data_IF_416284672749
#
_entry.id   IF_416284672749
#
_cell.length_a   1.000
_cell.length_b   1.000
_cell.length_c   1.000
_cell.angle_alpha   90.00
_cell.angle_beta   90.00
_cell.angle_gamma   90.00
#
_symmetry.space_group_name_H-M   'P 1'
#
loop_
_entity.id
_entity.type
_entity.pdbx_description
1 polymer ?
#
# COMPACT_ATOMS: atom_id res chain seq x y z
N UNK A 1 7.16 69.05 23.28
CA UNK A 1 6.43 67.70 23.64
C UNK A 1 7.10 66.61 23.13
N UNK A 2 7.95 66.24 23.76
CA UNK A 2 8.84 64.85 23.25
C UNK A 2 8.39 63.71 24.05
N UNK A 3 7.48 62.90 23.32
CA UNK A 3 6.86 61.22 23.61
C UNK A 3 8.27 60.95 23.88
N UNK A 4 8.66 60.56 25.15
CA UNK A 4 9.28 59.23 25.69
C UNK A 4 9.18 57.90 25.80
N UNK A 5 8.73 57.35 24.24
CA UNK A 5 8.36 55.96 24.23
C UNK A 5 9.39 55.21 25.32
N UNK A 6 9.21 55.00 26.65
CA UNK A 6 9.47 53.83 27.56
C UNK A 6 9.12 52.89 26.77
N UNK A 7 10.41 52.37 26.14
CA UNK A 7 9.94 50.61 25.75
C UNK A 7 10.83 50.30 27.08
N UNK A 8 9.56 49.32 27.92
CA UNK A 8 9.80 48.71 29.03
C UNK A 8 10.49 47.37 28.30
N UNK A 9 11.76 47.05 27.76
CA UNK A 9 12.15 45.35 27.71
C UNK A 9 11.90 44.87 28.83
N UNK A 10 10.58 44.05 29.34
CA UNK A 10 10.37 43.27 30.44
C UNK A 10 11.74 41.91 30.21
N UNK A 11 12.80 42.32 30.72
CA UNK A 11 14.06 41.09 30.22
C UNK A 11 13.37 39.72 30.93
N UNK A 12 12.91 38.75 30.38
CA UNK A 12 12.42 37.38 29.98
C UNK A 12 13.62 36.61 30.90
N UNK A 13 13.26 36.06 32.31
CA UNK A 13 14.14 35.30 32.59
C UNK A 13 13.88 34.21 32.26
N UNK A 14 13.64 33.90 31.26
CA UNK A 14 13.66 32.45 30.72
C UNK A 14 14.75 32.12 29.87
N UNK A 15 15.12 30.62 30.77
CA UNK A 15 15.62 29.42 30.32
C UNK A 15 15.44 29.25 28.91
N UNK A 16 16.71 29.33 28.05
CA UNK A 16 16.59 28.94 26.20
C UNK A 16 16.53 27.49 26.29
N UNK A 17 15.65 27.32 25.33
CA UNK A 17 15.02 25.26 25.11
C UNK A 17 16.36 24.76 24.81
N UNK A 18 16.32 23.64 25.08
CA UNK A 18 17.37 22.46 24.55
C UNK A 18 17.40 22.04 23.39
N UNK A 19 18.52 21.48 22.82
CA UNK A 19 18.43 20.88 21.72
C UNK A 19 18.46 19.56 22.26
N UNK A 20 17.44 18.64 21.36
CA UNK A 20 17.13 16.83 21.28
C UNK A 20 17.41 16.47 19.57
N UNK A 21 17.83 15.61 20.11
CA UNK A 21 18.64 14.71 18.26
C UNK A 21 18.52 13.21 18.91
N UNK A 22 18.09 12.28 18.37
CA UNK A 22 18.78 10.89 17.90
C UNK A 22 20.12 10.60 17.80
N UNK A 23 20.84 9.62 19.05
CA UNK A 23 21.92 9.71 18.45
C UNK A 23 22.32 8.06 18.10
N UNK A 24 23.75 7.63 17.65
CA UNK A 24 23.90 6.40 16.86
C UNK A 24 24.30 5.36 17.83
N UNK A 25 23.66 4.14 18.30
CA UNK A 25 22.51 3.40 17.53
C UNK A 25 21.81 4.05 17.13
N UNK A 26 20.95 3.91 15.93
CA UNK A 26 19.50 4.06 15.63
C UNK A 26 18.71 2.99 15.02
N UNK A 27 17.81 2.61 15.94
CA UNK A 27 17.31 1.69 16.11
C UNK A 27 16.39 1.63 14.39
N UNK A 28 16.90 0.14 14.43
CA UNK A 28 16.01 -0.54 13.10
C UNK A 28 14.63 -1.47 13.25
N UNK A 29 14.34 -1.33 14.91
CA UNK A 29 12.74 -2.20 15.17
C UNK A 29 12.61 -1.77 16.22
N UNK A 30 11.06 -1.71 16.96
CA UNK A 30 10.47 -1.57 17.54
C UNK A 30 11.00 -1.70 19.34
N UNK A 31 11.42 -2.58 18.97
CA UNK A 31 12.27 -3.22 20.13
C UNK A 31 14.06 -3.24 20.41
N UNK A 32 14.22 -2.38 19.81
CA UNK A 32 15.82 -1.74 19.51
C UNK A 32 16.32 -0.71 20.68
N UNK A 33 16.95 -0.57 21.73
CA UNK A 33 17.18 0.37 22.32
C UNK A 33 17.33 2.00 21.59
N UNK A 34 16.63 2.57 22.01
CA UNK A 34 16.96 4.35 21.86
C UNK A 34 17.50 5.11 22.35
N UNK A 35 18.27 5.55 21.44
CA UNK A 35 19.37 6.46 22.33
C UNK A 35 19.03 7.82 21.87
N UNK A 36 18.77 8.99 23.13
CA UNK A 36 18.00 10.25 22.54
C UNK A 36 19.08 11.26 23.77
N UNK A 37 19.95 12.39 23.09
CA UNK A 37 20.42 12.97 23.65
C UNK A 37 19.89 14.72 23.41
N UNK A 38 20.16 14.86 24.53
CA UNK A 38 19.48 16.27 25.17
C UNK A 38 20.72 17.23 25.58
N UNK A 39 20.80 18.51 24.87
CA UNK A 39 22.12 19.37 25.45
C UNK A 39 21.64 20.78 25.77
N UNK A 40 21.60 21.42 26.67
CA UNK A 40 21.07 23.20 27.45
C UNK A 40 21.96 23.60 26.45
N UNK A 41 21.88 24.67 25.73
CA UNK A 41 22.88 25.68 25.46
C UNK A 41 23.54 26.45 26.33
N UNK A 42 24.42 27.02 25.78
CA UNK A 42 25.42 27.44 26.98
C UNK A 42 26.45 26.63 27.85
N UNK A 43 26.91 26.97 29.29
CA UNK A 43 27.60 26.50 30.46
C UNK A 43 26.85 26.13 31.26
N UNK A 44 24.76 25.64 31.04
CA UNK A 44 24.44 25.04 32.06
C UNK A 44 25.08 23.31 32.43
N UNK A 45 25.27 23.48 33.12
CA UNK A 45 26.69 22.17 33.53
C UNK A 45 25.53 21.73 34.68
N UNK A 46 25.57 20.59 34.74
CA UNK A 46 25.06 19.49 36.07
C UNK A 46 23.57 20.10 36.36
N UNK A 47 22.81 20.10 35.06
CA UNK A 47 21.20 20.38 35.20
C UNK A 47 20.57 19.05 35.08
N UNK A 48 19.42 19.09 35.55
CA UNK A 48 18.59 17.94 35.63
C UNK A 48 17.68 17.75 34.47
N UNK A 49 17.94 16.77 33.58
CA UNK A 49 17.20 16.83 32.14
C UNK A 49 16.21 16.25 32.36
N UNK A 50 14.73 16.22 31.99
CA UNK A 50 13.38 15.69 32.02
C UNK A 50 12.97 15.47 30.20
N UNK A 51 13.07 13.86 29.84
CA UNK A 51 12.47 13.88 28.59
C UNK A 51 10.65 13.15 29.00
N UNK A 52 9.99 14.00 28.49
CA UNK A 52 9.08 13.99 27.66
C UNK A 52 8.49 12.79 26.46
N UNK A 53 7.14 11.95 26.76
CA UNK A 53 6.08 11.91 25.39
C UNK A 53 5.05 11.64 25.24
N UNK A 54 4.31 12.18 24.34
CA UNK A 54 2.44 12.82 24.82
C UNK A 54 2.54 13.49 26.17
N UNK A 55 3.35 14.21 26.97
CA UNK A 55 3.25 14.90 27.91
C UNK A 55 3.49 14.45 29.21
N UNK A 56 3.61 13.05 29.16
CA UNK A 56 4.18 12.15 30.54
C UNK A 56 5.93 11.97 30.41
N UNK A 57 6.08 12.39 31.55
CA UNK A 57 7.75 11.97 31.85
C UNK A 57 8.47 10.63 31.48
N UNK A 58 9.02 10.50 31.37
CA UNK A 58 9.66 9.14 30.31
C UNK A 58 10.36 8.72 31.20
N UNK A 59 11.44 9.86 31.55
CA UNK A 59 12.90 9.81 31.98
C UNK A 59 13.34 10.42 32.87
N UNK A 60 13.94 10.85 33.97
CA UNK A 60 14.67 12.07 34.68
C UNK A 60 16.35 11.69 34.93
N UNK A 61 17.23 12.35 34.00
CA UNK A 61 18.98 12.30 34.65
C UNK A 61 19.46 13.46 34.95
N UNK A 62 20.24 13.41 35.76
CA UNK A 62 21.34 14.54 36.06
C UNK A 62 22.53 14.42 35.63
N UNK A 63 22.45 15.56 34.52
CA UNK A 63 23.81 15.68 34.11
C UNK A 63 25.12 15.53 34.70
N UNK A 64 26.45 15.26 34.49
CA UNK A 64 27.44 15.21 35.42
C UNK A 64 28.04 16.75 35.73
N UNK A 65 28.32 17.35 36.12
CA UNK A 65 28.65 18.23 36.85
C UNK A 65 29.53 18.97 35.57
N UNK A 66 30.45 18.29 34.67
CA UNK A 66 31.30 19.00 33.66
C UNK A 66 30.50 18.93 32.05
N UNK A 67 29.53 18.59 32.45
CA UNK A 67 28.71 18.42 31.18
C UNK A 67 27.17 19.31 30.89
N UNK A 68 26.85 19.74 29.77
CA UNK A 68 25.33 20.18 29.59
C UNK A 68 25.02 19.56 29.16
N UNK A 69 24.86 18.36 29.09
CA UNK A 69 23.73 17.87 28.35
C UNK A 69 23.68 15.65 29.04
N UNK A 70 22.59 14.98 28.63
CA UNK A 70 22.64 13.73 28.93
C UNK A 70 21.85 13.17 27.82
N UNK A 71 22.44 11.55 27.67
CA UNK A 71 21.82 10.80 26.67
C UNK A 71 20.94 9.69 27.37
N UNK A 72 19.28 9.95 27.02
CA UNK A 72 18.60 9.09 27.98
C UNK A 72 18.61 7.23 26.77
N UNK A 73 18.69 6.55 27.95
CA UNK A 73 18.36 4.85 27.30
C UNK A 73 17.01 4.60 27.16
N UNK A 74 16.43 4.43 26.36
CA UNK A 74 15.29 3.97 26.23
C UNK A 74 15.32 2.30 26.35
N UNK A 75 14.72 1.76 26.94
CA UNK A 75 14.32 0.19 25.94
C UNK A 75 12.96 0.42 25.00
N UNK A 76 13.16 -0.36 24.00
CA UNK A 76 12.35 -0.26 22.83
C UNK A 76 10.82 -0.88 23.06
N UNK A 77 10.97 -1.58 24.19
CA UNK A 77 9.23 -2.30 24.40
C UNK A 77 8.51 -1.01 25.75
N UNK A 78 9.21 0.09 25.98
CA UNK A 78 8.19 1.14 26.52
C UNK A 78 7.50 2.03 25.68
N UNK A 79 6.12 0.69 25.68
CA UNK A 79 4.90 0.92 25.09
C UNK A 79 3.43 1.48 26.00
N UNK A 80 3.80 2.15 26.97
CA UNK A 80 2.93 2.31 27.93
C UNK A 80 3.12 4.04 27.99
N UNK A 81 3.68 4.53 27.01
CA UNK A 81 3.43 6.14 27.09
C UNK A 81 2.55 6.47 26.01
N UNK A 82 1.46 7.05 25.89
CA UNK A 82 0.96 7.84 24.32
C UNK A 82 1.92 7.85 23.57
N UNK A 83 1.76 7.22 22.54
CA UNK A 83 2.45 7.67 20.78
C UNK A 83 2.60 9.47 20.98
N UNK A 84 3.72 9.68 20.24
CA UNK A 84 3.73 10.56 19.91
C UNK A 84 5.49 11.07 19.89
N UNK A 85 5.62 12.41 19.67
CA UNK A 85 7.16 13.17 19.18
C UNK A 85 7.65 12.78 21.04
N UNK A 86 8.89 13.22 21.12
CA UNK A 86 9.44 13.32 21.90
C UNK A 86 10.11 14.45 22.71
N UNK A 87 9.96 15.19 23.39
CA UNK A 87 10.61 16.57 23.60
C UNK A 87 11.22 16.18 25.49
N UNK A 88 12.38 17.48 25.32
CA UNK A 88 13.37 17.31 26.29
C UNK A 88 13.33 18.62 27.00
N UNK A 89 13.23 18.82 28.67
CA UNK A 89 13.41 20.09 28.81
C UNK A 89 14.66 20.27 30.23
N UNK A 90 14.80 20.95 30.47
CA UNK A 90 16.22 20.89 31.47
C UNK A 90 15.71 22.19 33.02
N UNK A 91 16.02 21.78 34.04
CA UNK A 91 15.98 22.94 35.18
C UNK A 91 17.55 22.93 35.81
N UNK A 92 17.81 24.28 35.76
CA UNK A 92 18.43 24.32 36.98
C UNK A 92 18.38 24.89 38.04
N UNK A 93 19.39 24.80 39.30
CA UNK A 93 19.03 25.68 40.45
C UNK A 93 19.29 26.65 39.82
N UNK A 94 18.38 28.01 40.24
CA UNK A 94 18.32 29.72 40.27
C UNK A 94 18.84 30.21 41.22
N UNK A 95 19.51 31.31 41.29
CA UNK A 95 20.58 32.12 42.07
C UNK A 95 19.32 31.94 43.68
N UNK A 96 17.73 31.78 43.69
CA UNK A 96 17.20 31.87 44.77
C UNK A 96 17.19 30.64 45.08
N UNK A 97 17.62 29.40 44.65
CA UNK A 97 17.52 27.88 45.13
C UNK A 97 15.72 27.39 44.81
N UNK A 98 15.27 28.19 43.46
CA UNK A 98 14.28 27.33 42.85
C UNK A 98 14.78 26.89 41.90
N UNK A 99 14.23 25.71 41.33
CA UNK A 99 14.19 25.05 40.08
C UNK A 99 13.89 25.80 39.18
N UNK A 100 14.37 26.60 38.15
CA UNK A 100 13.94 26.91 37.08
C UNK A 100 13.95 26.35 35.94
N UNK A 101 12.71 26.42 35.48
CA UNK A 101 12.84 25.41 34.24
C UNK A 101 13.32 26.20 32.80
N UNK A 102 13.97 25.43 31.91
CA UNK A 102 13.65 25.94 30.35
C UNK A 102 12.31 25.33 29.67
N UNK A 103 12.23 26.29 28.20
CA UNK A 103 10.91 25.83 27.48
C UNK A 103 11.31 24.35 27.21
N UNK A 104 10.18 23.57 26.72
CA UNK A 104 10.18 21.93 25.95
C UNK A 104 11.39 22.78 25.11
N UNK A 105 12.31 21.73 24.47
CA UNK A 105 12.79 21.58 23.28
C UNK A 105 11.67 21.10 22.02
N UNK A 106 12.15 21.38 20.56
CA UNK A 106 11.68 20.75 19.53
C UNK A 106 11.46 19.50 19.58
N UNK A 107 10.20 18.89 18.84
CA UNK A 107 9.62 17.45 18.71
C UNK A 107 11.21 16.40 18.18
N UNK A 108 11.80 15.16 18.58
CA UNK A 108 12.08 14.26 17.93
C UNK A 108 11.01 12.94 17.59
N UNK A 109 10.78 12.65 16.66
CA UNK A 109 10.10 11.36 16.09
C UNK A 109 11.26 10.70 15.83
N UNK A 110 10.54 9.26 16.72
CA UNK A 110 11.56 7.83 15.98
C UNK A 110 11.01 7.22 15.43
N UNK A 111 11.61 6.84 13.77
CA UNK A 111 11.20 6.37 12.68
C UNK A 111 12.42 4.84 12.81
N UNK A 112 11.37 4.06 12.20
CA UNK A 112 12.29 2.36 11.76
C UNK A 112 12.19 2.53 10.04
N UNK A 113 13.75 2.02 9.79
CA UNK A 113 13.79 1.91 8.29
C UNK A 113 12.81 0.84 7.97
N UNK A 114 11.68 1.27 7.11
CA UNK A 114 11.22 0.14 5.74
C UNK A 114 12.43 -0.85 5.24
N UNK A 115 11.40 -2.21 5.84
CA UNK A 115 11.93 -3.42 4.97
C UNK A 115 11.61 -3.04 3.91
N UNK A 116 13.00 -2.65 2.76
CA UNK A 116 13.18 -2.96 1.05
C UNK A 116 12.71 -3.74 0.60
N UNK A 117 12.32 -5.36 0.99
CA UNK A 117 11.51 -6.36 0.72
C UNK A 117 10.58 -6.12 0.20
N UNK A 118 9.84 -5.27 0.80
CA UNK A 118 8.22 -5.05 0.86
C UNK A 118 8.38 -4.15 -0.46
N UNK A 119 8.66 -3.37 -1.10
CA UNK A 119 8.75 -2.60 -2.32
C UNK A 119 9.22 -3.84 -3.54
N UNK A 120 10.11 -4.41 -3.38
CA UNK A 120 10.40 -5.61 -4.41
C UNK A 120 10.10 -6.61 -4.66
N UNK A 121 8.49 -6.84 -3.81
CA UNK A 121 7.63 -8.08 -4.06
C UNK A 121 6.28 -7.29 -4.16
N UNK A 122 6.47 -5.70 -4.12
CA UNK A 122 5.26 -4.76 -4.58
C UNK A 122 5.72 -4.86 -6.17
N UNK A 123 6.53 -4.60 -6.71
CA UNK A 123 7.20 -4.15 -7.67
C UNK A 123 6.83 -5.46 -8.44
N UNK A 124 7.27 -6.84 -7.80
CA UNK A 124 7.19 -8.50 -8.70
C UNK A 124 5.79 -9.03 -8.98
N UNK A 125 5.21 -8.29 -8.09
CA UNK A 125 3.33 -9.07 -8.39
C UNK A 125 2.55 -8.17 -9.12
N UNK A 126 2.81 -6.58 -9.19
CA UNK A 126 2.64 -5.57 -10.20
C UNK A 126 3.37 -5.97 -11.88
N UNK A 127 4.52 -6.29 -11.87
CA UNK A 127 5.12 -6.84 -13.14
C UNK A 127 4.30 -8.21 -13.39
N UNK A 128 4.17 -8.70 -12.58
CA UNK A 128 3.42 -10.14 -13.02
C UNK A 128 2.47 -10.43 -13.78
N UNK A 129 1.47 -9.39 -12.74
CA UNK A 129 -0.04 -8.77 -13.56
C UNK A 129 -0.25 -8.15 -14.73
N UNK A 130 0.79 -7.24 -15.11
CA UNK A 130 1.23 -6.68 -16.46
C UNK A 130 1.51 -7.63 -17.60
N UNK A 131 2.25 -8.63 -17.14
CA UNK A 131 2.85 -9.73 -17.66
C UNK A 131 1.89 -10.60 -18.33
N UNK A 132 0.91 -11.14 -17.16
CA UNK A 132 -0.23 -12.13 -17.11
C UNK A 132 -1.80 -11.22 -18.49
N UNK A 133 -1.79 -9.75 -17.76
CA UNK A 133 -2.53 -9.24 -19.06
C UNK A 133 -2.52 -8.87 -20.80
N UNK A 134 -0.99 -8.87 -20.47
CA UNK A 134 -0.26 -8.77 -21.92
C UNK A 134 -0.53 -10.00 -22.70
N UNK A 135 -0.35 -11.72 -21.89
CA UNK A 135 -0.12 -12.34 -22.51
C UNK A 135 -1.74 -13.28 -22.96
N UNK A 136 -2.99 -12.34 -22.26
CA UNK A 136 -4.28 -12.44 -22.37
C UNK A 136 -4.27 -12.27 -23.66
N UNK A 137 -4.26 -10.50 -23.66
CA UNK A 137 -4.37 -9.13 -25.06
C UNK A 137 -4.16 -10.26 -26.42
N UNK A 138 -2.74 -10.66 -25.76
CA UNK A 138 -1.95 -11.34 -27.29
C UNK A 138 -2.76 -12.97 -27.44
N UNK A 139 -3.38 -13.38 -26.57
CA UNK A 139 -4.02 -14.35 -26.77
C UNK A 139 -5.10 -14.53 -27.09
N UNK A 140 -5.57 -13.05 -27.04
CA UNK A 140 -7.55 -13.08 -27.80
C UNK A 140 -7.22 -12.62 -29.20
N UNK A 141 -6.14 -11.18 -29.37
CA UNK A 141 -5.72 -11.17 -30.61
C UNK A 141 -5.75 -12.52 -31.60
N UNK A 142 -4.67 -13.05 -31.28
CA UNK A 142 -4.37 -14.40 -32.22
C UNK A 142 -5.92 -15.45 -32.29
N UNK A 143 -6.83 -15.38 -31.38
CA UNK A 143 -7.90 -16.46 -32.05
C UNK A 143 -8.61 -15.74 -32.64
N UNK A 144 -9.02 -13.63 -32.20
CA UNK A 144 -9.79 -13.09 -33.15
C UNK A 144 -8.77 -13.21 -34.84
N UNK A 145 -7.96 -13.44 -34.44
CA UNK A 145 -6.80 -13.38 -36.31
C UNK A 145 -7.78 -14.93 -37.18
N UNK A 146 -7.31 -15.64 -36.05
CA UNK A 146 -7.35 -17.28 -36.32
C UNK A 146 -9.14 -18.04 -36.97
N UNK A 147 -9.87 -17.02 -36.33
CA UNK A 147 -11.29 -17.10 -36.39
C UNK A 147 -11.85 -16.16 -37.66
N UNK A 148 -11.56 -15.11 -37.71
CA UNK A 148 -11.98 -14.21 -39.11
C UNK A 148 -11.05 -14.90 -40.20
N UNK A 149 -9.70 -15.83 -40.20
CA UNK A 149 -8.84 -16.50 -41.28
C UNK A 149 -9.54 -17.52 -41.58
N UNK A 150 -10.15 -17.96 -40.25
CA UNK A 150 -11.04 -19.29 -40.81
C UNK A 150 -12.04 -19.20 -41.60
N UNK A 151 -12.74 -18.00 -41.48
CA UNK A 151 -14.56 -17.73 -41.84
C UNK A 151 -13.86 -17.12 -43.41
N UNK A 152 -12.85 -16.62 -43.57
CA UNK A 152 -12.44 -16.48 -44.89
C UNK A 152 -11.86 -17.28 -45.70
N UNK A 153 -11.52 -18.58 -45.08
CA UNK A 153 -10.81 -19.94 -45.88
C UNK A 153 -12.37 -20.44 -46.25
N UNK A 154 -13.25 -20.57 -45.09
CA UNK A 154 -14.52 -21.12 -45.93
C UNK A 154 -15.68 -20.22 -47.17
N UNK A 155 -15.25 -18.66 -46.73
CA UNK A 155 -15.91 -18.35 -47.93
C UNK A 155 -15.25 -18.23 -49.89
N UNK A 156 -14.17 -18.45 -49.39
CA UNK A 156 -13.17 -18.89 -50.34
C UNK A 156 -13.45 -20.46 -51.19
N UNK A 157 -13.67 -21.20 -50.84
CA UNK A 157 -13.69 -22.80 -50.79
C UNK A 157 -15.47 -22.51 -51.46
N UNK A 158 -16.20 -21.86 -50.69
CA UNK A 158 -17.75 -22.10 -50.96
C UNK A 158 -17.92 -21.24 -52.28
N UNK A 159 -16.88 -19.81 -52.35
CA UNK A 159 -17.58 -19.22 -54.13
C UNK A 159 -16.51 -20.04 -55.27
N UNK A 160 -15.81 -20.83 -55.14
CA UNK A 160 -14.78 -21.42 -56.08
C UNK A 160 -15.94 -22.65 -56.22
N UNK A 161 -16.80 -23.43 -55.37
CA UNK A 161 -17.88 -24.01 -55.61
C UNK A 161 -18.86 -23.42 -56.73
N UNK A 162 -19.29 -22.69 -56.58
CA UNK A 162 -20.61 -21.79 -56.81
C UNK A 162 -20.09 -21.39 -58.17
N UNK A 163 -18.66 -21.23 -59.09
CA UNK A 163 -17.99 -20.64 -59.91
C UNK A 163 -17.88 -22.32 -60.82
N UNK A 164 -17.48 -23.10 -60.29
CA UNK A 164 -17.12 -24.39 -60.92
C UNK A 164 -18.84 -25.03 -61.06
N UNK A 165 -19.96 -25.02 -60.52
CA UNK A 165 -21.35 -24.87 -61.22
C UNK A 165 -22.08 -24.09 -62.32
N UNK A 166 -21.21 -23.07 -62.84
CA UNK A 166 -21.67 -22.41 -63.85
C UNK A 166 -21.12 -22.59 -65.11
N UNK A 167 -19.62 -23.64 -65.51
CA UNK A 167 -19.05 -24.40 -66.18
C UNK A 167 -19.37 -25.56 -66.94
N UNK A 168 -20.79 -25.74 -66.90
CA UNK A 168 -20.55 -26.81 -68.03
C UNK A 168 -21.59 -26.43 -68.64
N UNK A 169 -21.19 -26.33 -70.21
CA UNK A 169 -22.39 -26.34 -71.28
C UNK A 169 -23.14 -27.48 -71.32
N UNK A 170 -24.27 -27.48 -71.52
CA UNK A 170 -25.45 -28.05 -71.11
C UNK A 170 -25.58 -28.26 -73.09
N UNK A 171 -24.97 -29.51 -73.62
CA UNK A 171 -25.43 -29.51 -75.19
C UNK A 171 -26.26 -30.99 -74.57
N UNK A 172 -27.50 -30.67 -75.37
CA UNK A 172 -28.75 -31.88 -75.65
C UNK A 172 -28.24 -31.97 -77.02
N UNK A 173 -28.40 -33.71 -77.79
CA UNK A 173 -29.26 -33.94 -78.12
C UNK A 173 -30.40 -35.11 -77.98
N UNK A 174 -31.83 -34.79 -78.41
CA UNK A 174 -32.46 -35.43 -78.59
C UNK A 174 -33.24 -36.91 -78.24
N UNK A 175 -34.22 -37.10 -77.95
CA UNK A 175 -34.88 -38.30 -78.50
C UNK A 175 -35.29 -39.54 -77.03
N UNK A 176 -36.05 -40.35 -76.82
CA UNK A 176 -37.24 -40.27 -76.94
C UNK A 176 -37.94 -41.38 -75.98
N UNK A 177 -39.40 -41.15 -75.52
CA UNK A 177 -40.26 -41.65 -74.68
C UNK A 177 -40.09 -42.96 -73.66
N UNK A 178 -40.45 -42.29 -72.49
CA UNK A 178 -42.21 -43.20 -72.27
C UNK A 178 -42.08 -43.54 -70.62
N UNK A 179 -43.36 -43.27 -70.03
CA UNK A 179 -44.29 -43.95 -68.86
C UNK A 179 -43.51 -43.78 -67.29
N UNK A 180 -44.55 -42.59 -67.11
CA UNK A 180 -45.74 -43.03 -66.32
C UNK A 180 -45.57 -43.98 -64.74
N UNK A 181 -46.13 -43.30 -64.00
CA UNK A 181 -46.11 -43.70 -62.67
C UNK A 181 -46.33 -42.76 -61.03
N UNK A 182 -47.93 -42.26 -61.18
CA UNK A 182 -47.90 -42.18 -59.51
C UNK A 182 -48.04 -42.45 -58.80
N UNK A 183 -47.93 -41.30 -57.43
CA UNK A 183 -48.38 -41.80 -55.76
C UNK A 183 -47.08 -41.29 -54.86
N UNK A 184 -47.56 -39.86 -54.23
CA UNK A 184 -47.69 -39.57 -53.06
C UNK A 184 -46.78 -40.59 -51.98
N UNK A 185 -46.37 -39.75 -50.73
CA UNK A 185 -46.41 -39.96 -49.81
C UNK A 185 -45.81 -41.37 -48.39
N UNK A 186 -45.48 -41.41 -47.57
CA UNK A 186 -45.09 -40.29 -46.34
C UNK A 186 -44.28 -40.79 -45.62
N UNK A 187 -44.05 -39.58 -44.21
CA UNK A 187 -43.85 -40.33 -42.92
C UNK A 187 -42.30 -40.48 -41.93
N UNK A 188 -42.30 -39.57 -41.04
CA UNK A 188 -41.99 -39.58 -39.91
C UNK A 188 -41.27 -40.49 -39.63
N UNK A 189 -40.34 -39.77 -38.54
CA UNK A 189 -40.34 -40.01 -37.22
C UNK A 189 -39.79 -39.21 -35.86
N UNK A 190 -40.40 -38.50 -35.04
CA UNK A 190 -39.92 -37.65 -34.23
C UNK A 190 -39.22 -38.64 -33.05
N UNK A 191 -38.37 -38.43 -32.02
CA UNK A 191 -38.07 -38.65 -30.80
C UNK A 191 -36.66 -37.84 -30.07
N UNK A 192 -37.21 -36.69 -29.01
CA UNK A 192 -36.89 -36.86 -27.84
C UNK A 192 -35.71 -36.64 -27.33
N UNK A 193 -34.64 -36.11 -26.28
CA UNK A 193 -34.51 -36.07 -25.03
C UNK A 193 -33.73 -34.86 -24.51
N UNK A 194 -34.20 -34.06 -23.33
CA UNK A 194 -33.42 -33.43 -22.28
C UNK A 194 -32.49 -33.93 -22.11
N UNK A 195 -31.34 -33.57 -21.31
CA UNK A 195 -31.65 -32.77 -19.99
C UNK A 195 -30.52 -31.86 -19.40
N UNK A 196 -30.27 -31.02 -19.26
CA UNK A 196 -30.38 -30.60 -17.00
C UNK A 196 -28.44 -29.80 -16.92
N UNK A 197 -28.66 -28.78 -16.39
CA UNK A 197 -28.18 -27.72 -15.06
C UNK A 197 -26.63 -27.58 -15.19
N UNK A 198 -26.63 -26.99 -14.05
CA UNK A 198 -26.83 -26.32 -12.80
C UNK A 198 -26.59 -24.96 -12.84
N UNK A 199 -27.33 -24.05 -11.94
CA UNK A 199 -26.81 -23.48 -10.46
C UNK A 199 -25.90 -23.42 -9.63
N UNK A 200 -25.64 -22.23 -9.29
CA UNK A 200 -25.06 -21.94 -8.07
C UNK A 200 -25.08 -20.29 -7.10
N UNK A 201 -25.42 -20.22 -6.25
CA UNK A 201 -25.87 -19.32 -5.76
C UNK A 201 -24.42 -18.36 -4.97
N UNK A 202 -24.67 -17.27 -4.83
CA UNK A 202 -23.88 -16.84 -4.25
C UNK A 202 -23.90 -17.05 -2.13
N UNK A 203 -22.91 -17.89 -1.42
CA UNK A 203 -23.15 -17.62 0.04
C UNK A 203 -22.22 -16.77 0.40
N UNK A 204 -22.43 -15.74 1.60
CA UNK A 204 -21.94 -14.70 2.07
C UNK A 204 -21.52 -15.67 3.43
N UNK A 205 -19.96 -15.12 3.67
CA UNK A 205 -19.59 -15.98 4.84
C UNK A 205 -19.92 -14.55 5.99
N UNK A 206 -20.82 -15.16 6.72
CA UNK A 206 -20.89 -14.56 8.47
C UNK A 206 -19.90 -13.97 9.18
N UNK A 207 -19.60 -13.28 9.85
CA UNK A 207 -18.29 -13.37 10.98
C UNK A 207 -18.74 -13.87 12.15
N UNK A 208 -17.89 -13.92 12.95
CA UNK A 208 -17.54 -14.23 14.36
C UNK A 208 -17.15 -15.43 14.77
N UNK A 209 -16.19 -15.89 15.16
CA UNK A 209 -16.01 -15.15 16.83
C UNK A 209 -14.45 -15.35 17.26
N UNK A 210 -14.18 -14.32 18.45
CA UNK A 210 -12.97 -14.52 18.92
C UNK A 210 -13.11 -15.15 19.74
N UNK A 211 -12.25 -16.34 20.30
CA UNK A 211 -12.02 -17.20 21.26
C UNK A 211 -10.84 -16.26 22.66
N UNK A 212 -11.11 -15.78 23.55
CA UNK A 212 -9.99 -15.41 24.51
C UNK A 212 -10.01 -16.42 25.57
N UNK A 213 -9.52 -16.59 26.68
CA UNK A 213 -9.32 -17.31 28.08
C UNK A 213 -8.22 -18.55 27.55
N UNK A 214 -7.47 -19.38 28.21
CA UNK A 214 -7.27 -18.52 29.80
C UNK A 214 -5.86 -18.70 30.18
#
# INVERSE_FOLDING_TARGET
>A
MPWTILLFAAGSLAIPAPSIRLVPPYPSSQEDPIHIACMAPGNFLGANFTLYRGGQVVQLLQAPTDQHGVTFNLSGGSSKAPGGPFHCQYGVLGELNQSQLSDLSEPVNVSFPVPTWILVLSLSLAGALFLLAGLVAVALVVRKVKLRNLQKKMSFDNSLFTISAKTMPEEDPATLDDHSGTTATPSNSRTRKRPTSTSSSPETPEFSTFRACQ
#
